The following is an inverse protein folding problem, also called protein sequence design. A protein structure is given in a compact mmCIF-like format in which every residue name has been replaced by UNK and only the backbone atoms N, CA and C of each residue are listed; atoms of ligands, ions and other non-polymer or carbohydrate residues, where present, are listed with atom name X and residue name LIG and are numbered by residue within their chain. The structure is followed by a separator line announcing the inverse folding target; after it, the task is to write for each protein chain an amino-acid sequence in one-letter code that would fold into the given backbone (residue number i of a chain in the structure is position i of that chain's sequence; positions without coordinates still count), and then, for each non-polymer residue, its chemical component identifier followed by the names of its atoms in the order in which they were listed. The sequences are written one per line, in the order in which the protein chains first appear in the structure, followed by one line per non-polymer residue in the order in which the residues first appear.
data_IF_680993224117
#
_entry.id   IF_680993224117
#
_cell.length_a   1.000
_cell.length_b   1.000
_cell.length_c   1.000
_cell.angle_alpha   90.00
_cell.angle_beta   90.00
_cell.angle_gamma   90.00
#
_symmetry.space_group_name_H-M   'P 1'
#
loop_
_entity.id
_entity.type
_entity.pdbx_description
1 polymer ?
#
# COMPACT_ATOMS: atom_id res chain seq x y z
N UNK A 1 34.73 13.84 -41.17
CA UNK A 1 34.20 12.77 -40.93
C UNK A 1 34.07 12.87 -39.31
N UNK A 2 33.09 13.69 -39.04
CA UNK A 2 31.18 12.95 -38.59
C UNK A 2 31.73 11.46 -37.41
N UNK A 3 31.08 11.88 -36.24
CA UNK A 3 30.16 11.05 -35.25
C UNK A 3 30.83 10.17 -35.60
N UNK A 4 31.65 9.10 -34.31
CA UNK A 4 31.15 8.12 -33.58
C UNK A 4 30.86 8.36 -32.37
N UNK A 5 29.30 9.11 -32.46
CA UNK A 5 28.33 8.56 -31.66
C UNK A 5 29.01 8.36 -30.26
N UNK A 6 29.13 8.88 -29.08
CA UNK A 6 27.89 9.32 -27.71
C UNK A 6 27.34 8.22 -27.68
N UNK A 7 27.27 8.23 -25.94
CA UNK A 7 26.19 6.97 -25.32
C UNK A 7 26.74 6.20 -24.27
N UNK A 8 28.22 6.68 -23.86
CA UNK A 8 28.76 5.93 -22.80
C UNK A 8 28.39 5.76 -21.55
N UNK A 9 26.76 6.80 -21.50
CA UNK A 9 26.66 7.55 -19.93
C UNK A 9 25.39 7.33 -19.88
N UNK A 10 24.44 6.58 -20.29
CA UNK A 10 23.04 6.63 -19.79
C UNK A 10 22.32 5.13 -20.23
N UNK A 11 22.64 4.13 -20.17
CA UNK A 11 21.90 3.20 -18.91
C UNK A 11 22.33 2.77 -18.04
N UNK A 12 22.19 3.69 -17.03
CA UNK A 12 21.94 3.57 -15.57
C UNK A 12 20.19 2.73 -15.35
N UNK A 13 20.33 1.61 -15.88
CA UNK A 13 18.92 1.09 -15.96
C UNK A 13 17.62 1.62 -15.09
N UNK A 14 16.94 2.06 -15.53
CA UNK A 14 15.83 2.73 -14.73
C UNK A 14 15.01 1.79 -14.41
N UNK A 15 15.79 0.79 -13.60
CA UNK A 15 14.70 -0.49 -12.56
C UNK A 15 15.27 -0.15 -11.25
N UNK A 16 15.84 0.40 -10.53
CA UNK A 16 16.19 0.16 -9.31
C UNK A 16 15.17 1.70 -8.86
N UNK A 17 13.91 2.33 -9.72
CA UNK A 17 13.06 3.22 -9.07
C UNK A 17 12.35 1.16 -8.44
N UNK A 18 12.88 1.35 -7.22
CA UNK A 18 11.62 0.53 -6.18
C UNK A 18 10.77 1.08 -6.16
N UNK A 19 9.35 0.96 -6.96
CA UNK A 19 7.94 1.27 -6.78
C UNK A 19 7.99 0.81 -5.51
N UNK A 20 7.78 1.73 -4.94
CA UNK A 20 7.30 1.29 -3.38
C UNK A 20 5.58 1.18 -3.42
N UNK A 21 5.13 0.63 -4.23
CA UNK A 21 3.61 0.10 -4.20
C UNK A 21 3.26 -0.45 -3.28
N UNK A 22 3.99 -0.61 -2.03
CA UNK A 22 3.70 -1.38 -0.80
C UNK A 22 3.71 -0.49 0.15
N UNK A 23 4.11 0.69 0.24
CA UNK A 23 4.62 1.68 1.35
C UNK A 23 2.91 2.76 1.18
N UNK A 24 2.47 3.00 0.19
CA UNK A 24 1.11 3.58 0.38
C UNK A 24 -0.09 2.65 0.89
N UNK A 25 0.08 1.81 0.41
CA UNK A 25 -1.86 0.89 1.42
C UNK A 25 -0.97 0.25 2.94
N UNK A 26 0.57 0.46 2.58
CA UNK A 26 1.08 0.07 4.60
C UNK A 26 0.69 1.82 5.08
N UNK A 27 0.84 2.58 4.37
CA UNK A 27 0.86 4.26 5.21
C UNK A 27 -0.69 4.25 5.60
N UNK A 28 -1.45 3.62 4.90
CA UNK A 28 -3.05 3.89 5.08
C UNK A 28 -3.39 3.38 6.03
N UNK A 29 -3.04 1.51 5.84
CA UNK A 29 -3.19 1.16 7.41
C UNK A 29 -2.98 1.27 8.73
N UNK A 30 -1.63 2.16 8.21
CA UNK A 30 -1.18 2.91 9.70
C UNK A 30 -1.91 3.45 10.12
N UNK A 31 -2.26 4.32 9.41
CA UNK A 31 -2.91 5.42 9.96
C UNK A 31 -4.58 5.45 9.92
N UNK A 32 -4.68 4.34 9.63
CA UNK A 32 -6.43 4.12 9.44
C UNK A 32 -6.37 3.31 11.48
N UNK A 33 -5.52 2.65 11.92
CA UNK A 33 -5.46 2.25 13.27
C UNK A 33 -5.06 3.65 13.87
N UNK A 34 -4.22 4.77 13.79
CA UNK A 34 -4.05 5.75 14.60
C UNK A 34 -5.89 6.04 14.71
N UNK A 35 -6.46 6.61 13.47
CA UNK A 35 -8.12 6.83 13.55
C UNK A 35 -8.83 5.83 14.67
N UNK A 36 -8.24 4.62 14.67
CA UNK A 36 -9.13 3.63 15.31
C UNK A 36 -9.47 3.61 16.87
N UNK A 37 -7.78 4.26 17.24
CA UNK A 37 -7.41 4.66 18.70
C UNK A 37 -7.98 5.96 18.93
N UNK A 38 -8.22 6.85 18.11
CA UNK A 38 -8.56 8.20 18.40
C UNK A 38 -10.19 7.97 18.01
N UNK A 39 -11.12 7.19 17.70
CA UNK A 39 -12.72 6.63 17.65
C UNK A 39 -13.06 7.30 16.60
N UNK A 40 -12.52 7.48 15.89
CA UNK A 40 -12.73 7.78 14.42
C UNK A 40 -13.33 6.86 13.57
N UNK A 41 -14.28 6.13 13.90
CA UNK A 41 -14.06 4.77 13.34
C UNK A 41 -14.50 4.75 11.60
N UNK A 42 -15.45 5.95 11.38
CA UNK A 42 -16.20 5.69 9.84
C UNK A 42 -15.03 6.77 9.43
N UNK A 43 -14.10 7.32 9.69
CA UNK A 43 -12.79 7.46 8.63
C UNK A 43 -11.65 6.12 9.03
N UNK A 44 -11.67 5.70 9.52
CA UNK A 44 -10.36 4.44 9.91
C UNK A 44 -10.97 3.45 8.92
N UNK A 45 -12.62 3.22 8.70
CA UNK A 45 -13.22 2.37 7.66
C UNK A 45 -13.16 2.76 5.98
N UNK A 46 -13.28 4.04 5.89
CA UNK A 46 -12.46 4.40 4.93
C UNK A 46 -11.32 4.71 4.56
N UNK A 47 -10.38 4.73 4.88
CA UNK A 47 -8.73 4.46 5.21
C UNK A 47 -8.83 3.30 5.21
N UNK A 48 -9.41 2.04 5.70
CA UNK A 48 -8.64 0.76 5.14
C UNK A 48 -9.40 -0.06 3.64
N UNK A 49 -10.60 0.54 3.54
CA UNK A 49 -11.21 0.30 2.19
C UNK A 49 -10.31 1.24 1.17
N UNK A 50 -9.58 2.44 1.36
CA UNK A 50 -8.68 2.60 0.25
C UNK A 50 -7.22 2.15 0.37
N UNK A 51 -7.34 1.30 1.39
CA UNK A 51 -5.70 0.52 1.40
C UNK A 51 -6.04 -0.78 0.87
N UNK A 52 -7.26 -1.33 0.86
CA UNK A 52 -7.74 -2.27 0.19
C UNK A 52 -7.58 -2.33 -1.44
N UNK A 53 -7.41 -0.89 -1.94
CA UNK A 53 -8.33 -0.88 -3.29
C UNK A 53 -6.71 -0.67 -3.99
N UNK A 54 -5.36 -0.85 -3.42
CA UNK A 54 -4.00 -1.14 -4.06
C UNK A 54 -4.30 -2.60 -4.53
N UNK A 55 -3.35 -2.97 -5.46
CA UNK A 55 -2.99 -4.41 -5.91
C UNK A 55 -1.73 -4.39 -6.60
N UNK A 56 -1.65 -5.73 -6.85
CA UNK A 56 -0.10 -5.94 -7.68
C UNK A 56 1.49 -5.63 -7.17
N UNK A 57 1.11 -5.15 -5.35
CA UNK A 57 2.53 -5.18 -5.05
C UNK A 57 2.70 -6.68 -3.91
N UNK A 58 4.41 -6.33 -3.93
CA UNK A 58 5.08 -7.62 -3.24
C UNK A 58 3.84 -7.47 -1.83
N UNK A 59 3.82 -8.53 -1.23
CA UNK A 59 3.20 -8.63 0.30
C UNK A 59 1.54 -8.19 0.36
N UNK A 60 0.59 -7.85 -1.02
CA UNK A 60 -0.51 -7.72 -0.64
C UNK A 60 -1.59 -8.53 0.18
N UNK A 61 -1.27 -9.76 0.03
CA UNK A 61 -2.09 -10.96 0.96
C UNK A 61 -1.26 -10.17 2.64
N UNK A 62 -0.22 -10.35 2.70
CA UNK A 62 -0.02 -9.89 4.16
C UNK A 62 -0.97 -8.72 4.62
N UNK A 63 -1.10 -7.50 3.88
CA UNK A 63 -1.66 -6.71 3.97
C UNK A 63 -3.60 -6.83 4.34
N UNK A 64 -3.66 -7.62 3.64
CA UNK A 64 -5.10 -8.03 3.47
C UNK A 64 -5.36 -8.74 4.81
N UNK A 65 -4.32 -9.72 5.12
CA UNK A 65 -5.04 -10.22 6.31
C UNK A 65 -5.02 -9.58 7.31
N UNK A 66 -3.92 -8.30 7.64
CA UNK A 66 -3.97 -7.30 8.63
C UNK A 66 -5.19 -5.94 8.54
N UNK A 67 -5.75 -5.99 7.35
CA UNK A 67 -6.87 -5.41 7.43
C UNK A 67 -7.94 -5.70 7.85
N UNK A 68 -8.08 -7.19 7.56
CA UNK A 68 -9.11 -8.11 7.76
C UNK A 68 -8.88 -7.90 9.29
N UNK A 69 -8.16 -8.40 10.06
CA UNK A 69 -7.86 -8.38 11.47
C UNK A 69 -8.55 -6.87 12.25
N UNK A 70 -7.85 -5.96 11.57
CA UNK A 70 -7.98 -4.46 11.84
C UNK A 70 -9.65 -3.72 12.35
N UNK A 71 -10.18 -4.85 10.88
CA UNK A 71 -12.07 -4.78 10.78
C UNK A 71 -12.45 -5.27 11.69
N UNK A 72 -11.85 -6.55 11.87
CA UNK A 72 -12.74 -7.64 13.19
C UNK A 72 -12.46 -6.86 14.37
N UNK A 73 -11.31 -6.10 14.86
CA UNK A 73 -11.27 -5.65 15.97
C UNK A 73 -11.71 -3.90 16.11
N UNK A 74 -12.39 -3.80 15.01
CA UNK A 74 -13.27 -2.19 14.87
C UNK A 74 -14.94 -2.82 15.13
N UNK A 75 -15.16 -3.47 14.87
CA UNK A 75 -16.55 -3.87 15.50
C UNK A 75 -16.68 -5.75 14.99
N UNK A 76 -17.11 -6.61 15.73
CA UNK A 76 -18.19 -7.25 16.38
C UNK A 76 -18.40 -8.37 14.70
N UNK A 77 -17.82 -9.23 14.49
CA UNK A 77 -18.36 -10.11 13.35
C UNK A 77 -18.67 -9.60 12.07
N UNK A 78 -18.31 -9.51 11.04
CA UNK A 78 -18.43 -9.74 10.05
C UNK A 78 -18.87 -11.20 9.51
N UNK A 79 -19.95 -11.37 9.42
CA UNK A 79 -20.06 -12.90 8.82
C UNK A 79 -19.70 -13.53 7.79
N UNK A 80 -18.56 -14.00 7.81
CA UNK A 80 -18.01 -14.86 6.88
C UNK A 80 -19.38 -15.62 5.84
N UNK A 81 -19.64 -15.23 4.84
CA UNK A 81 -20.12 -15.22 4.03
C UNK A 81 -19.73 -16.34 2.36
#
# INVERSE_FOLDING_TARGET
MSNVITNNYLIVSNNDLVDFAYLPPNALYELALIRIADGMRDEAEALLAKARSFKGFPLENKLHFRIHSAMENLGSRTPMV
#
